data_IF_053514280522
#
_entry.id   IF_053514280522
#
_cell.length_a   1.000
_cell.length_b   1.000
_cell.length_c   1.000
_cell.angle_alpha   90.00
_cell.angle_beta   90.00
_cell.angle_gamma   90.00
#
_symmetry.space_group_name_H-M   'P 1'
#
loop_
_entity.id
_entity.type
_entity.pdbx_description
1 polymer ?
#
# COMPACT_ATOMS: atom_id res chain seq x y z
N UNK A 1 1.59 22.17 -8.84
CA UNK A 1 0.38 21.02 -9.43
C UNK A 1 1.61 19.44 -9.32
N UNK A 2 1.41 18.59 -8.51
CA UNK A 2 1.49 17.46 -8.70
C UNK A 2 1.15 16.28 -9.05
N UNK A 3 1.54 16.06 -10.33
CA UNK A 3 0.79 15.11 -10.93
C UNK A 3 1.42 13.49 -10.86
N UNK A 4 1.25 13.04 -11.06
CA UNK A 4 1.39 11.13 -10.32
C UNK A 4 1.68 10.58 -12.45
N UNK A 5 2.52 10.18 -12.56
CA UNK A 5 2.95 9.57 -14.14
C UNK A 5 3.06 7.93 -14.08
N UNK A 6 2.11 7.78 -15.05
CA UNK A 6 2.09 6.17 -15.23
C UNK A 6 2.42 5.84 -16.54
N UNK A 7 3.24 4.41 -16.78
CA UNK A 7 3.48 4.08 -18.06
C UNK A 7 3.28 2.60 -17.94
N UNK A 8 2.22 2.00 -18.57
CA UNK A 8 1.66 0.40 -18.45
C UNK A 8 1.51 0.47 -19.89
N UNK A 9 1.50 -1.59 -19.77
CA UNK A 9 0.79 -1.77 -20.99
C UNK A 9 -0.15 -2.31 -20.92
N UNK A 10 -0.93 -2.53 -19.59
CA UNK A 10 -2.38 -2.02 -19.53
C UNK A 10 -2.75 -1.03 -19.68
N UNK A 11 -4.03 -0.78 -19.50
CA UNK A 11 -5.47 0.27 -19.70
C UNK A 11 -5.41 0.73 -18.39
N UNK A 12 -5.20 2.17 -17.90
CA UNK A 12 -5.30 2.74 -16.81
C UNK A 12 -6.23 3.24 -16.82
N UNK A 13 -7.71 2.78 -15.81
CA UNK A 13 -8.38 3.62 -16.41
C UNK A 13 -9.38 5.04 -15.50
N UNK A 14 -8.85 4.72 -14.21
CA UNK A 14 -8.77 5.68 -13.03
C UNK A 14 -7.43 5.79 -12.08
N UNK A 15 -7.17 6.91 -11.49
CA UNK A 15 -6.47 7.11 -10.83
C UNK A 15 -7.11 7.85 -9.45
N UNK A 16 -7.05 7.28 -8.49
CA UNK A 16 -7.23 8.04 -6.81
C UNK A 16 -6.17 8.12 -6.46
N UNK A 17 -6.06 9.39 -5.29
CA UNK A 17 -5.41 9.66 -4.29
C UNK A 17 -6.11 10.26 -3.18
N UNK A 18 -5.86 9.66 -1.88
CA UNK A 18 -6.57 9.35 -1.11
C UNK A 18 -6.03 8.63 0.53
N UNK A 19 -6.62 9.17 1.70
CA UNK A 19 -6.16 9.12 2.80
C UNK A 19 -6.88 7.69 3.29
N UNK A 20 -6.17 6.89 3.95
CA UNK A 20 -7.00 5.78 4.56
C UNK A 20 -7.30 5.90 5.47
N UNK A 21 -8.85 5.55 5.37
CA UNK A 21 -9.77 5.50 6.68
C UNK A 21 -10.00 4.56 7.67
N UNK A 22 -10.88 4.34 7.89
CA UNK A 22 -11.05 3.04 9.44
C UNK A 22 -11.70 2.02 8.62
N UNK A 23 -11.91 1.59 7.46
CA UNK A 23 -12.59 0.74 7.08
C UNK A 23 -12.14 0.57 5.60
N UNK A 24 -10.87 1.55 4.69
CA UNK A 24 -10.94 1.12 3.48
C UNK A 24 -9.40 1.60 3.35
N UNK A 25 -8.73 1.35 2.40
CA UNK A 25 -8.12 0.35 2.55
C UNK A 25 -8.04 -1.18 3.62
N UNK A 26 -8.44 -2.19 3.51
CA UNK A 26 -8.89 -3.15 4.96
C UNK A 26 -7.69 -3.22 5.32
N UNK A 27 -7.28 -3.46 7.15
CA UNK A 27 -6.20 -3.73 7.34
C UNK A 27 -4.75 -2.86 7.36
N UNK A 28 -5.27 -1.91 6.84
CA UNK A 28 -4.08 -0.76 6.71
C UNK A 28 -4.12 -0.09 7.66
N UNK A 29 -3.18 1.23 8.51
CA UNK A 29 -3.11 2.21 8.96
C UNK A 29 -4.40 3.50 9.12
N UNK A 30 -5.01 3.67 9.54
CA UNK A 30 -5.60 5.01 9.34
C UNK A 30 -4.71 5.99 8.94
N UNK A 31 -5.16 6.94 8.53
CA UNK A 31 -4.45 8.46 8.16
C UNK A 31 -3.37 8.57 7.25
N UNK A 32 -3.24 7.38 6.71
CA UNK A 32 -1.60 7.38 5.50
C UNK A 32 -2.65 7.61 4.00
N UNK A 33 -1.68 8.36 3.62
CA UNK A 33 -2.18 8.35 1.61
C UNK A 33 -2.11 7.35 0.69
N UNK A 34 -2.44 6.91 0.62
CA UNK A 34 -2.56 5.69 -0.52
C UNK A 34 -2.71 6.06 -2.37
N UNK A 35 -2.10 5.41 -3.04
CA UNK A 35 -3.07 5.81 -4.63
C UNK A 35 -3.35 4.58 -4.86
N UNK A 36 -4.68 4.55 -5.91
CA UNK A 36 -5.18 3.50 -6.19
C UNK A 36 -5.29 4.02 -7.95
N UNK A 37 -4.96 2.52 -8.37
CA UNK A 37 -4.97 2.32 -10.02
C UNK A 37 -5.98 1.00 -10.08
N UNK A 38 -6.72 2.02 -11.35
CA UNK A 38 -7.82 1.03 -11.82
C UNK A 38 -7.22 0.20 -13.15
N UNK A 39 -6.67 -0.77 -13.48
CA UNK A 39 -5.98 -1.61 -14.29
C UNK A 39 -7.22 -2.18 -15.35
N UNK A 40 -7.10 -2.10 -16.66
CA UNK A 40 -7.88 -3.41 -17.48
C UNK A 40 -6.25 -3.73 -18.58
N UNK A 41 -6.73 -4.84 -18.75
CA UNK A 41 -5.72 -6.07 -19.59
C UNK A 41 -6.23 -7.36 -19.59
N UNK A 42 -6.06 -8.14 -21.16
CA UNK A 42 -6.18 -9.37 -21.40
C UNK A 42 -5.87 -10.48 -20.56
N UNK A 43 -6.99 -11.39 -20.26
CA UNK A 43 -6.92 -12.45 -19.01
C UNK A 43 -5.42 -13.22 -19.52
N UNK A 44 -4.91 -13.53 -18.93
CA UNK A 44 -3.44 -14.50 -18.49
C UNK A 44 -2.33 -14.13 -19.40
N UNK A 45 -2.28 -12.41 -19.08
CA UNK A 45 -1.07 -11.63 -19.96
C UNK A 45 -0.54 -11.11 -18.51
N UNK A 46 1.15 -10.85 -19.02
CA UNK A 46 1.96 -10.65 -17.70
C UNK A 46 1.95 -9.15 -18.39
N UNK A 47 2.07 -8.15 -17.61
CA UNK A 47 1.97 -7.18 -17.69
C UNK A 47 3.13 -5.82 -16.82
N UNK A 48 2.80 -4.91 -16.99
CA UNK A 48 4.19 -4.03 -16.32
C UNK A 48 3.45 -2.77 -15.89
N UNK A 49 3.46 -1.94 -14.58
CA UNK A 49 3.62 -1.03 -14.41
C UNK A 49 5.02 -0.15 -14.03
N UNK A 50 5.01 1.22 -14.50
CA UNK A 50 5.93 2.22 -13.52
C UNK A 50 5.47 3.69 -13.51
N UNK A 51 5.44 3.27 -12.19
CA UNK A 51 4.75 4.83 -11.63
C UNK A 51 5.87 5.16 -11.02
N UNK A 52 5.75 6.89 -11.19
CA UNK A 52 6.23 8.40 -11.06
C UNK A 52 5.57 9.23 -10.01
N UNK A 53 6.14 8.99 -8.41
CA UNK A 53 5.40 9.33 -7.41
C UNK A 53 5.80 10.84 -7.22
N UNK A 54 5.50 11.81 -6.80
CA UNK A 54 6.09 13.23 -6.72
C UNK A 54 5.86 13.08 -4.95
N UNK A 55 7.69 13.21 -4.79
CA UNK A 55 8.34 13.42 -3.61
C UNK A 55 7.54 14.35 -2.33
N UNK A 56 6.64 15.34 -3.17
CA UNK A 56 5.98 16.52 -2.15
C UNK A 56 4.78 15.49 -2.17
N UNK A 57 4.35 14.62 -2.70
CA UNK A 57 3.01 14.09 -2.32
C UNK A 57 3.33 13.19 -1.18
N UNK A 58 4.36 11.89 -1.65
CA UNK A 58 4.12 11.15 -1.00
C UNK A 58 5.99 10.62 -1.18
N UNK A 59 6.87 10.73 -0.08
CA UNK A 59 8.20 10.30 0.04
C UNK A 59 8.48 8.97 0.73
N UNK A 60 8.53 8.09 0.46
CA UNK A 60 8.96 6.91 1.27
C UNK A 60 8.88 5.31 0.45
N UNK A 61 9.36 4.05 0.95
CA UNK A 61 9.85 3.11 0.07
C UNK A 61 7.57 2.91 0.55
N UNK A 62 7.43 1.75 -1.03
CA UNK A 62 6.03 1.72 -1.19
C UNK A 62 5.79 0.01 -0.92
N UNK A 63 4.75 -0.16 -0.58
CA UNK A 63 4.83 -1.71 -1.35
C UNK A 63 2.76 -1.42 -1.98
N UNK A 64 3.06 -2.74 -2.97
CA UNK A 64 2.33 -2.49 -3.92
C UNK A 64 1.06 -3.57 -3.65
N UNK A 65 -0.25 -3.59 -3.75
CA UNK A 65 -1.29 -4.50 -3.31
C UNK A 65 -2.34 -4.52 -4.20
N UNK A 66 -2.62 -5.72 -4.74
CA UNK A 66 -3.54 -6.00 -5.77
C UNK A 66 -4.69 -6.24 -5.03
N UNK A 67 -5.74 -5.57 -5.17
CA UNK A 67 -7.00 -6.31 -4.62
C UNK A 67 -7.86 -7.19 -5.17
N UNK A 68 -7.70 -8.56 -4.70
CA UNK A 68 -8.25 -9.70 -5.19
C UNK A 68 -10.23 -9.76 -5.12
N UNK A 69 -10.54 -9.42 -3.99
CA UNK A 69 -12.15 -8.82 -3.57
C UNK A 69 -11.84 -7.61 -2.39
N UNK A 70 -13.31 -7.71 -2.01
CA UNK A 70 -14.00 -6.24 -1.27
C UNK A 70 -12.97 -6.44 0.66
N UNK A 71 -12.25 -7.80 1.00
CA UNK A 71 -11.34 -8.08 1.89
C UNK A 71 -10.33 -8.41 1.67
N UNK A 72 -9.52 -8.97 0.67
CA UNK A 72 -8.36 -9.83 0.75
C UNK A 72 -7.53 -8.51 -0.49
N UNK A 73 -6.20 -8.59 0.01
CA UNK A 73 -5.80 -8.24 -1.09
C UNK A 73 -4.27 -9.31 -1.44
N UNK A 74 -3.45 -9.23 -2.39
CA UNK A 74 -2.37 -9.83 -2.24
C UNK A 74 -1.11 -8.62 -2.46
N UNK A 75 0.01 -8.77 -1.89
CA UNK A 75 1.00 -8.04 -2.37
C UNK A 75 1.87 -8.94 -3.44
N UNK A 76 2.15 -7.22 -4.19
CA UNK A 76 2.60 -7.84 -5.62
C UNK A 76 4.49 -7.27 -5.21
N UNK A 77 5.31 -8.14 -5.65
CA UNK A 77 6.62 -7.99 -5.75
C UNK A 77 6.78 -6.49 -6.73
N UNK A 78 7.77 -5.73 -5.87
CA UNK A 78 7.94 -4.07 -6.54
C UNK A 78 9.59 -3.77 -6.63
N UNK A 79 9.35 -3.19 -6.84
CA UNK A 79 11.30 -2.45 -7.32
C UNK A 79 11.13 -1.13 -7.75
N UNK A 80 12.26 0.05 -6.62
CA UNK A 80 12.35 1.02 -7.20
C UNK A 80 13.66 1.44 -7.17
N UNK A 81 13.63 1.87 -8.69
CA UNK A 81 15.25 2.28 -9.61
C UNK A 81 15.37 3.27 -8.95
N UNK A 82 17.08 2.94 -8.62
CA UNK A 82 17.74 3.65 -8.30
C UNK A 82 18.03 5.01 -8.97
N UNK A 83 17.30 6.18 -9.63
CA UNK A 83 17.56 7.08 -10.80
C UNK A 83 17.80 8.55 -9.77
N UNK A 84 18.52 8.70 -10.16
CA UNK A 84 18.87 10.55 -9.71
C UNK A 84 17.66 11.50 -9.84
N UNK A 85 16.54 11.39 -9.19
CA UNK A 85 15.46 12.78 -9.70
C UNK A 85 14.86 13.14 -7.85
N UNK A 86 15.37 14.76 -8.23
CA UNK A 86 15.24 15.44 -6.75
C UNK A 86 13.60 15.44 -6.44
N UNK A 87 12.62 15.63 -7.96
CA UNK A 87 11.03 15.48 -7.82
C UNK A 87 10.15 14.42 -7.57
N UNK A 88 10.52 13.39 -8.35
CA UNK A 88 9.96 11.70 -8.38
C UNK A 88 10.60 10.64 -8.01
N UNK A 89 9.83 10.02 -6.92
CA UNK A 89 10.02 8.52 -6.97
C UNK A 89 9.60 7.52 -7.58
N UNK A 90 10.07 6.81 -8.53
CA UNK A 90 10.19 5.73 -9.40
C UNK A 90 9.85 4.23 -8.62
N UNK A 91 8.54 3.77 -9.37
CA UNK A 91 8.09 2.73 -8.76
C UNK A 91 7.85 1.54 -10.07
N UNK A 92 8.23 0.52 -9.73
CA UNK A 92 8.04 -0.21 -11.15
C UNK A 92 7.75 -1.84 -10.51
N UNK A 93 6.41 -2.36 -11.30
CA UNK A 93 6.09 -3.76 -10.83
C UNK A 93 5.28 -4.63 -11.70
N UNK A 94 5.51 -5.91 -11.55
CA UNK A 94 4.80 -6.42 -12.67
C UNK A 94 3.39 -7.30 -12.22
N UNK A 95 2.47 -7.26 -12.80
CA UNK A 95 1.17 -8.03 -12.38
C UNK A 95 0.80 -9.35 -13.69
N UNK A 96 0.19 -10.18 -13.62
CA UNK A 96 -0.14 -10.96 -14.32
C UNK A 96 -1.86 -11.02 -14.43
N UNK A 97 -2.60 -10.88 -15.18
CA UNK A 97 -4.00 -10.55 -15.17
C UNK A 97 -4.68 -12.13 -15.24
N UNK A 98 -5.24 -12.62 -14.17
CA UNK A 98 -6.25 -13.55 -13.83
C UNK A 98 -7.65 -12.76 -14.25
N UNK A 99 -8.26 -11.34 -14.09
CA UNK A 99 -8.67 -10.97 -14.01
C UNK A 99 -8.72 -9.66 -15.27
N UNK A 100 -9.97 -9.16 -16.12
CA UNK A 100 -10.02 -8.34 -17.16
C UNK A 100 -9.35 -6.85 -16.16
N UNK A 101 -10.53 -6.99 -14.86
CA UNK A 101 -9.89 -5.34 -13.97
C UNK A 101 -9.63 -5.76 -12.63
N UNK A 102 -8.66 -4.82 -12.78
CA UNK A 102 -7.71 -5.07 -10.98
C UNK A 102 -7.61 -3.27 -10.48
N UNK A 103 -8.16 -3.34 -9.29
CA UNK A 103 -7.48 -2.44 -8.48
C UNK A 103 -6.35 -2.58 -7.60
N UNK A 104 -5.09 -1.87 -8.02
CA UNK A 104 -3.77 -1.58 -7.56
C UNK A 104 -3.94 -0.45 -6.72
N UNK A 105 -3.28 -0.87 -5.37
CA UNK A 105 -3.73 0.31 -4.20
C UNK A 105 -1.39 0.50 -3.83
N UNK A 106 -1.33 1.61 -3.62
CA UNK A 106 0.38 2.01 -3.53
C UNK A 106 -0.23 2.44 -2.21
N UNK A 107 0.61 1.90 -1.21
CA UNK A 107 0.82 2.41 0.00
C UNK A 107 2.09 2.56 0.51
N UNK A 108 2.42 3.77 1.19
CA UNK A 108 3.77 3.86 2.28
C UNK A 108 3.76 2.16 2.82
N UNK A 109 5.48 1.72 2.75
CA UNK A 109 5.86 0.52 3.49
C UNK A 109 6.23 0.96 4.83
N UNK A 110 5.08 0.12 5.85
CA UNK A 110 4.76 0.37 7.28
C UNK A 110 6.61 -0.21 8.04
N UNK A 111 7.27 0.45 8.84
CA UNK A 111 8.36 -0.27 9.54
C UNK A 111 7.76 -1.28 10.11
N UNK A 112 8.12 -2.75 10.11
CA UNK A 112 7.33 -3.90 10.93
C UNK A 112 7.92 -3.51 12.80
N UNK A 113 9.42 -2.60 12.62
CA UNK A 113 9.02 -2.34 14.18
C UNK A 113 8.23 -1.51 14.52
N UNK A 114 7.65 -0.45 13.83
CA UNK A 114 6.71 0.57 14.42
C UNK A 114 5.32 -0.86 15.02
N UNK A 115 5.19 -1.43 13.87
CA UNK A 115 3.64 -2.61 14.08
C UNK A 115 4.34 -3.61 15.08
N UNK A 116 5.33 -4.08 15.37
CA UNK A 116 5.86 -4.96 16.76
C UNK A 116 5.63 -3.72 18.00
N UNK A 117 6.37 -2.74 17.81
CA UNK A 117 6.55 -2.11 19.03
C UNK A 117 4.87 -1.80 19.54
N UNK A 118 4.19 -1.37 19.31
CA UNK A 118 2.57 -1.07 19.08
C UNK A 118 1.66 -2.75 19.59
N UNK A 119 1.99 -4.19 19.11
CA UNK A 119 1.69 -4.91 19.64
C UNK A 119 2.24 -5.00 21.11
N UNK A 120 3.46 -4.91 21.35
CA UNK A 120 3.94 -4.74 22.54
C UNK A 120 4.03 -4.26 23.40
N UNK A 121 3.62 -3.19 23.13
CA UNK A 121 3.00 -1.85 24.50
C UNK A 121 1.64 -2.36 24.59
N UNK A 122 0.52 -3.16 23.93
CA UNK A 122 -0.69 -3.47 23.77
C UNK A 122 -0.41 -4.45 25.22
N UNK A 123 0.36 -5.46 24.79
CA UNK A 123 0.42 -7.01 25.39
C UNK A 123 1.04 -6.41 27.32
N UNK A 124 1.75 -5.68 26.99
CA UNK A 124 2.50 -4.96 28.55
C UNK A 124 1.24 -4.31 29.44
N UNK A 125 0.06 -3.39 28.86
CA UNK A 125 -0.99 -2.77 29.11
C UNK A 125 -1.53 -4.20 29.74
N UNK A 126 -1.83 -5.08 28.50
CA UNK A 126 -2.96 -5.71 29.51
C UNK A 126 -2.30 -6.85 30.61
N UNK A 127 -1.20 -6.92 30.56
CA UNK A 127 -0.59 -7.87 31.66
C UNK A 127 -0.22 -6.77 32.92
N UNK A 128 -0.40 -5.54 32.69
CA UNK A 128 -0.13 -4.85 34.13
C UNK A 128 -1.61 -4.48 34.35
N UNK A 129 -2.96 -4.64 33.72
CA UNK A 129 -4.04 -4.66 34.27
C UNK A 129 -4.66 -5.78 35.02
N UNK A 130 -4.04 -6.87 34.31
CA UNK A 130 -4.37 -8.64 35.01
C UNK A 130 -3.55 -8.72 36.24
N UNK A 131 -2.57 -7.99 36.28
CA UNK A 131 -1.81 -7.79 37.84
C UNK A 131 -2.48 -7.41 38.62
N UNK A 132 -3.21 -6.27 38.58
CA UNK A 132 -3.45 -5.21 39.32
C UNK A 132 -4.95 -5.68 39.88
N UNK A 133 -5.52 -6.83 38.77
CA UNK A 133 -7.01 -7.82 39.43
C UNK A 133 -5.94 -8.84 40.95
N UNK A 134 -5.69 -9.30 40.26
CA UNK A 134 -5.01 -10.28 41.14
C UNK A 134 -4.07 -10.03 42.86
N UNK A 135 -4.37 -9.15 42.60
CA UNK A 135 -4.05 -7.87 44.05
C UNK A 135 -5.23 -7.56 45.19
N UNK A 136 -6.24 -7.78 44.46
CA UNK A 136 -7.30 -7.43 45.56
C UNK A 136 -7.58 -8.55 45.87
N UNK A 137 -7.66 -8.54 47.52
CA UNK A 137 -7.76 -9.37 48.47
C UNK A 137 -9.78 -9.82 48.28
#
# INVERSE_FOLDING_TARGET
>A
MHHVKIISNSTVSDVKIGVILDHWPPHLPSGQMFIELSIRGTINTTRFCRVAIPKALLNDTYTVLMLIDHENYEEIPSYEPSEPDDTYNYLYFTYKHAEQKYNVIIVPEFSQVVILTSFASLTMLAMSLKRKENKCP
#
